data_IF_615762424800
#
_entry.id   IF_615762424800
#
_cell.length_a   1.000
_cell.length_b   1.000
_cell.length_c   1.000
_cell.angle_alpha   90.00
_cell.angle_beta   90.00
_cell.angle_gamma   90.00
#
_symmetry.space_group_name_H-M   'P 1'
#
loop_
_entity.id
_entity.type
_entity.pdbx_description
1 polymer ?
#
# COMPACT_ATOMS: atom_id res chain seq x y z
N UNK A 1 11.62 26.54 13.13
CA UNK A 1 11.08 25.14 12.30
C UNK A 1 12.74 24.96 12.55
N UNK A 2 12.98 23.74 13.60
CA UNK A 2 14.05 23.37 13.59
C UNK A 2 14.85 22.45 12.17
N UNK A 3 15.94 22.17 11.45
CA UNK A 3 16.32 21.73 10.63
C UNK A 3 16.04 20.27 10.30
N UNK A 4 15.29 19.70 11.23
CA UNK A 4 14.57 17.88 11.68
C UNK A 4 13.16 18.15 10.85
N UNK A 5 12.67 19.04 11.61
CA UNK A 5 11.05 19.07 11.01
C UNK A 5 11.01 19.73 9.53
N UNK A 6 11.89 20.67 9.27
CA UNK A 6 11.48 20.94 7.80
C UNK A 6 11.39 19.76 7.08
N UNK A 7 13.04 18.78 7.74
CA UNK A 7 13.24 17.56 6.14
C UNK A 7 12.32 16.49 6.10
N UNK A 8 11.26 16.45 7.14
CA UNK A 8 10.13 15.66 7.70
C UNK A 8 8.67 16.35 6.82
N UNK A 9 9.00 17.36 6.93
CA UNK A 9 7.96 18.34 5.78
C UNK A 9 8.01 17.95 4.36
N UNK A 10 9.13 18.37 3.95
CA UNK A 10 10.39 18.37 2.84
C UNK A 10 9.46 16.40 1.99
N UNK A 11 9.56 15.61 2.83
CA UNK A 11 9.31 14.57 2.86
C UNK A 11 7.50 14.01 2.34
N UNK A 12 6.68 15.05 2.54
CA UNK A 12 5.75 14.78 2.49
C UNK A 12 4.95 16.04 1.50
N UNK A 13 5.93 16.39 1.09
CA UNK A 13 5.40 18.01 0.00
C UNK A 13 4.95 16.79 -1.33
N UNK A 14 3.71 16.75 -1.91
CA UNK A 14 3.58 17.15 -3.03
C UNK A 14 3.04 17.95 -4.66
N UNK A 15 3.68 17.34 -5.30
CA UNK A 15 3.09 18.27 -6.24
C UNK A 15 1.95 18.73 -7.22
N UNK A 16 1.27 19.39 -7.51
CA UNK A 16 -0.12 19.20 -8.16
C UNK A 16 -0.42 18.14 -9.08
N UNK A 17 0.04 17.73 -10.06
CA UNK A 17 -0.14 16.76 -10.57
C UNK A 17 -0.43 15.53 -9.75
N UNK A 18 0.68 15.36 -8.90
CA UNK A 18 0.76 14.12 -7.53
C UNK A 18 -0.99 14.02 -6.79
N UNK A 19 -0.97 15.23 -6.09
CA UNK A 19 -2.43 16.00 -5.56
C UNK A 19 -3.57 15.32 -6.68
N UNK A 20 -3.45 15.57 -8.03
CA UNK A 20 -4.90 15.21 -8.53
C UNK A 20 -4.77 13.54 -8.62
N UNK A 21 -3.30 12.88 -9.17
CA UNK A 21 -3.54 11.90 -9.51
C UNK A 21 -3.53 11.03 -8.33
N UNK A 22 -3.09 11.24 -7.32
CA UNK A 22 -3.14 10.52 -5.63
C UNK A 22 -4.59 10.64 -5.52
N UNK A 23 -5.40 11.86 -5.73
CA UNK A 23 -6.83 11.79 -5.25
C UNK A 23 -7.51 10.96 -5.58
N UNK A 24 -7.23 10.88 -7.06
CA UNK A 24 -8.40 9.93 -8.11
C UNK A 24 -8.29 8.67 -8.05
N UNK A 25 -6.95 8.22 -7.74
CA UNK A 25 -7.06 6.81 -6.89
C UNK A 25 -7.03 6.38 -6.18
N UNK A 26 -6.88 7.07 -4.93
CA UNK A 26 -7.66 6.89 -3.47
C UNK A 26 -9.84 6.62 -3.53
N UNK A 27 -9.84 7.66 -4.44
CA UNK A 27 -11.46 7.53 -4.59
C UNK A 27 -12.25 6.60 -5.36
N UNK A 28 -11.03 5.99 -6.37
CA UNK A 28 -11.45 4.88 -6.98
C UNK A 28 -11.03 3.88 -6.27
N UNK A 29 -10.23 3.31 -5.06
CA UNK A 29 -9.76 2.24 -4.56
C UNK A 29 -10.61 1.76 -3.05
N UNK A 30 -11.55 3.24 -2.87
CA UNK A 30 -12.91 2.89 -2.37
C UNK A 30 -13.83 1.87 -2.78
N UNK A 31 -14.59 2.34 -4.13
CA UNK A 31 -15.15 1.54 -4.60
C UNK A 31 -14.48 0.05 -5.04
N UNK A 32 -13.66 0.25 -5.36
CA UNK A 32 -12.66 -1.13 -5.98
C UNK A 32 -13.07 -2.12 -5.25
N UNK A 33 -12.62 -1.56 -3.67
CA UNK A 33 -12.72 -2.53 -2.36
C UNK A 33 -14.03 -3.67 -2.47
N UNK A 34 -15.47 -2.83 -2.66
CA UNK A 34 -16.46 -3.20 -2.58
C UNK A 34 -16.70 -4.33 -3.78
N UNK A 35 -15.92 -4.23 -5.21
CA UNK A 35 -15.89 -5.01 -6.09
C UNK A 35 -15.16 -6.23 -5.81
N UNK A 36 -14.17 -6.09 -5.55
CA UNK A 36 -12.98 -7.17 -5.32
C UNK A 36 -13.70 -7.99 -3.91
N UNK A 37 -14.17 -7.24 -3.53
CA UNK A 37 -15.05 -8.25 -2.04
C UNK A 37 -15.86 -8.80 -2.46
N UNK A 38 -17.10 -8.41 -3.51
CA UNK A 38 -17.83 -9.46 -3.84
C UNK A 38 -17.10 -10.25 -4.55
N UNK A 39 -16.60 -9.98 -5.73
CA UNK A 39 -15.70 -11.49 -6.54
C UNK A 39 -15.13 -12.65 -5.71
N UNK A 40 -14.50 -11.84 -4.62
CA UNK A 40 -14.16 -13.30 -3.49
C UNK A 40 -15.56 -13.48 -2.95
N UNK A 41 -16.14 -12.98 -2.42
CA UNK A 41 -17.56 -13.84 -1.93
C UNK A 41 -18.45 -14.82 -2.80
N UNK A 42 -18.13 -14.70 -4.29
CA UNK A 42 -18.95 -15.53 -5.33
C UNK A 42 -18.50 -16.31 -5.66
N UNK A 43 -16.82 -16.15 -5.85
CA UNK A 43 -15.91 -17.00 -6.53
C UNK A 43 -14.77 -17.79 -5.53
N UNK A 44 -15.53 -17.63 -4.26
CA UNK A 44 -14.10 -18.39 -3.05
C UNK A 44 -15.08 -19.20 -1.83
N UNK A 45 -14.09 -19.89 -1.38
CA UNK A 45 -14.39 -20.54 -0.03
C UNK A 45 -14.88 -20.08 0.77
N UNK A 46 -15.60 -20.75 1.75
CA UNK A 46 -15.71 -19.27 2.96
C UNK A 46 -14.31 -19.23 3.73
N UNK A 47 -14.39 -17.61 3.28
CA UNK A 47 -13.74 -16.73 3.56
C UNK A 47 -13.88 -15.94 4.63
N UNK A 48 -12.70 -16.00 5.77
CA UNK A 48 -12.75 -14.90 6.98
C UNK A 48 -12.10 -13.48 6.59
N UNK A 49 -13.17 -12.64 7.32
CA UNK A 49 -13.50 -11.81 6.67
C UNK A 49 -13.02 -10.68 8.51
N UNK A 50 -12.32 -9.37 8.62
CA UNK A 50 -12.73 -9.06 10.01
C UNK A 50 -13.88 -7.94 9.58
N UNK A 51 -14.83 -8.00 10.42
CA UNK A 51 -16.04 -7.09 10.43
C UNK A 51 -15.68 -5.53 10.57
N UNK A 52 -16.32 -4.94 9.39
CA UNK A 52 -16.54 -3.43 9.37
C UNK A 52 -14.90 -2.93 8.85
N UNK A 53 -14.01 -3.75 8.56
CA UNK A 53 -12.20 -2.82 8.46
C UNK A 53 -12.67 -2.34 6.58
N UNK A 54 -13.42 -3.49 5.79
CA UNK A 54 -13.51 -3.09 4.69
C UNK A 54 -14.48 -1.65 4.49
N UNK A 55 -15.56 -1.44 5.01
CA UNK A 55 -15.99 0.09 4.99
C UNK A 55 -15.41 0.76 5.90
N UNK A 56 -14.51 0.76 6.85
CA UNK A 56 -13.76 1.83 7.61
C UNK A 56 -12.58 2.44 6.60
N UNK A 57 -11.82 1.20 6.08
CA UNK A 57 -10.79 1.62 5.10
C UNK A 57 -11.54 2.38 3.52
N UNK A 58 -12.21 2.07 3.35
CA UNK A 58 -13.13 2.69 2.06
C UNK A 58 -13.83 4.01 2.57
N UNK A 59 -13.55 4.49 3.22
CA UNK A 59 -14.28 5.10 4.04
C UNK A 59 -13.27 6.39 4.37
N UNK A 60 -12.04 5.83 4.64
CA UNK A 60 -10.50 6.64 4.91
C UNK A 60 -10.18 7.01 3.17
N UNK A 61 -10.25 6.31 2.55
CA UNK A 61 -9.56 6.37 0.63
C UNK A 61 -10.77 7.36 0.78
N UNK A 62 -12.33 7.38 0.64
CA UNK A 62 -12.59 8.27 0.16
C UNK A 62 -12.45 10.04 1.25
N UNK A 63 -12.29 9.54 2.27
CA UNK A 63 -12.12 11.01 3.21
C UNK A 63 -10.67 11.65 2.57
N UNK A 64 -9.32 11.23 2.50
CA UNK A 64 -8.40 11.58 1.99
C UNK A 64 -8.26 11.82 0.85
N UNK A 65 -9.22 11.32 -0.17
CA UNK A 65 -9.09 12.02 -1.21
C UNK A 65 -9.34 13.20 -1.43
N UNK A 66 -10.44 13.15 -1.03
CA UNK A 66 -11.55 14.66 -0.88
C UNK A 66 -10.84 16.01 -0.17
N UNK A 67 -9.79 15.61 1.08
CA UNK A 67 -8.89 16.61 1.66
C UNK A 67 -8.49 17.65 0.63
N UNK A 68 -7.85 17.65 -0.21
CA UNK A 68 -7.05 18.28 -1.16
C UNK A 68 -8.12 19.17 -1.62
N UNK A 69 -8.95 18.91 -2.21
CA UNK A 69 -10.01 20.27 -2.47
C UNK A 69 -10.81 20.59 -1.50
N UNK A 70 -10.58 20.28 -0.33
CA UNK A 70 -11.43 21.14 0.79
C UNK A 70 -10.30 22.04 1.10
N UNK A 71 -9.17 22.16 1.69
CA UNK A 71 -8.06 22.60 2.30
C UNK A 71 -6.90 22.78 1.12
N UNK A 72 -7.07 22.57 -0.02
CA UNK A 72 -6.50 23.32 -1.04
C UNK A 72 -5.01 23.35 -1.00
N UNK A 73 -3.92 24.65 -0.69
CA UNK A 73 -3.23 25.22 -0.47
C UNK A 73 -2.24 24.24 0.98
N UNK A 74 -3.01 24.49 1.94
CA UNK A 74 -2.92 23.85 3.55
C UNK A 74 -2.60 22.51 3.13
N UNK A 75 -2.96 21.49 2.55
CA UNK A 75 -2.99 20.21 2.54
C UNK A 75 -1.54 19.24 1.66
N UNK A 76 -0.82 19.95 0.78
CA UNK A 76 0.35 19.94 -0.13
C UNK A 76 1.74 19.49 0.84
N UNK A 77 2.19 19.78 1.93
CA UNK A 77 3.05 19.87 2.69
C UNK A 77 3.12 18.42 3.28
N UNK A 78 1.61 17.79 3.57
CA UNK A 78 1.16 16.49 4.57
C UNK A 78 0.74 15.70 3.90
N UNK A 79 0.07 16.06 2.22
CA UNK A 79 -0.15 15.00 1.70
C UNK A 79 0.21 13.29 1.65
N UNK A 80 1.15 14.00 1.01
CA UNK A 80 2.46 12.20 0.78
C UNK A 80 2.49 12.25 2.17
N UNK A 81 2.24 12.42 3.24
CA UNK A 81 2.15 11.34 4.33
C UNK A 81 0.92 11.03 4.83
N UNK A 82 -0.19 11.49 4.18
CA UNK A 82 -1.71 11.20 4.56
C UNK A 82 -1.67 9.52 3.66
N UNK A 83 -1.28 10.11 2.26
CA UNK A 83 -1.31 8.73 1.38
C UNK A 83 -0.54 8.19 2.15
N UNK A 84 0.69 8.07 2.59
CA UNK A 84 1.59 6.52 2.98
C UNK A 84 1.05 5.87 4.00
N UNK A 85 0.73 6.79 5.26
CA UNK A 85 0.27 5.93 6.08
C UNK A 85 -0.95 5.52 5.59
N UNK A 86 -2.06 5.99 4.59
CA UNK A 86 -2.95 4.88 4.81
C UNK A 86 -3.11 3.56 3.64
N UNK A 87 -1.95 3.41 2.85
CA UNK A 87 -1.44 2.64 2.03
C UNK A 87 -0.53 1.70 2.69
N UNK A 88 -0.05 2.10 3.97
CA UNK A 88 0.78 1.69 4.69
C UNK A 88 -0.11 0.43 5.57
N UNK A 89 -0.91 1.24 6.59
CA UNK A 89 -1.98 0.85 7.13
C UNK A 89 -2.76 -0.55 6.74
N UNK A 90 -3.24 0.37 5.50
CA UNK A 90 -4.53 -0.64 4.35
C UNK A 90 -3.33 -2.23 4.18
N UNK A 91 -2.11 -1.94 3.90
CA UNK A 91 -1.40 -3.25 3.63
C UNK A 91 -1.22 -3.86 4.66
N UNK A 92 -0.85 -3.32 5.84
CA UNK A 92 -0.68 -4.60 6.80
C UNK A 92 -2.63 -4.84 7.29
N UNK A 93 -3.49 -4.18 7.01
CA UNK A 93 -4.34 -4.90 7.46
C UNK A 93 -4.84 -6.01 6.41
N UNK A 94 -4.19 -5.82 4.48
CA UNK A 94 -4.23 -7.17 3.72
C UNK A 94 -3.88 -8.12 4.41
N UNK A 95 -2.30 -8.33 4.65
CA UNK A 95 -1.06 -8.99 5.61
C UNK A 95 -2.04 -10.01 6.35
N UNK A 96 -2.71 -9.18 7.49
CA UNK A 96 -3.50 -9.80 8.22
C UNK A 96 -4.61 -10.40 7.60
N UNK A 97 -5.44 -10.11 6.57
CA UNK A 97 -6.20 -10.81 6.13
C UNK A 97 -6.11 -12.41 5.11
N UNK A 98 -4.85 -12.26 4.98
CA UNK A 98 -3.95 -13.23 4.30
C UNK A 98 -3.69 -14.14 5.27
N UNK A 99 -3.27 -13.60 6.37
CA UNK A 99 -3.02 -15.08 7.71
C UNK A 99 -4.15 -15.53 7.61
N UNK A 100 -5.08 -14.77 8.20
CA UNK A 100 -6.52 -15.35 8.76
C UNK A 100 -7.21 -16.61 7.58
N UNK A 101 -6.86 -16.30 6.23
CA UNK A 101 -7.00 -16.93 5.15
C UNK A 101 -6.15 -17.94 4.57
N UNK A 102 -5.05 -18.19 5.44
CA UNK A 102 -4.30 -19.28 4.70
C UNK A 102 -3.29 -18.86 3.00
N UNK A 103 -3.51 -17.84 3.58
CA UNK A 103 -2.57 -17.17 2.04
C UNK A 103 -3.30 -17.56 1.00
N UNK A 104 -4.48 -17.50 0.72
CA UNK A 104 -5.28 -18.05 -0.42
C UNK A 104 -5.04 -17.31 -1.46
N UNK A 105 -5.29 -17.79 -2.66
CA UNK A 105 -4.81 -17.07 -3.60
C UNK A 105 -5.44 -15.85 -4.35
N UNK A 106 -7.04 -16.20 -3.93
CA UNK A 106 -7.62 -14.78 -4.10
C UNK A 106 -7.11 -13.36 -3.56
N UNK A 107 -6.83 -13.74 -2.31
CA UNK A 107 -6.24 -12.48 -1.25
C UNK A 107 -4.92 -12.35 -1.65
N UNK A 108 -4.14 -13.56 -1.80
CA UNK A 108 -2.81 -13.06 -2.33
C UNK A 108 -2.85 -12.33 -3.92
N UNK A 109 -3.57 -12.51 -4.76
CA UNK A 109 -4.00 -11.59 -6.03
C UNK A 109 -3.98 -10.01 -5.13
N UNK A 110 -5.24 -9.38 -4.61
CA UNK A 110 -5.57 -8.45 -3.80
C UNK A 110 -4.39 -7.74 -3.40
N UNK A 111 -3.85 -8.51 -2.68
CA UNK A 111 -2.25 -8.36 -1.54
C UNK A 111 -1.53 -7.37 -2.89
N UNK A 112 -0.91 -8.11 -3.76
CA UNK A 112 -0.09 -8.22 -4.57
C UNK A 112 -0.04 -6.64 -5.62
N UNK A 113 -1.82 -6.69 -6.06
CA UNK A 113 -2.14 -5.25 -6.88
C UNK A 113 -2.35 -4.39 -6.11
N UNK A 114 -2.63 -4.69 -5.15
CA UNK A 114 -2.16 -3.09 -3.75
C UNK A 114 -0.98 -3.09 -3.47
N UNK A 115 -0.08 -3.45 -3.27
CA UNK A 115 1.55 -3.69 -3.24
C UNK A 115 2.03 -2.69 -4.00
N UNK A 116 2.14 -3.29 -5.45
CA UNK A 116 2.28 -2.68 -6.46
C UNK A 116 1.85 -1.53 -6.89
N UNK A 117 0.46 -1.25 -7.01
CA UNK A 117 -0.08 0.06 -7.11
C UNK A 117 0.11 1.12 -5.66
N UNK A 118 0.80 0.44 -4.75
CA UNK A 118 1.01 1.54 -3.55
C UNK A 118 2.30 2.21 -4.18
N UNK A 119 3.64 1.19 -4.38
CA UNK A 119 4.70 1.72 -4.94
C UNK A 119 4.21 2.75 -5.64
N UNK A 120 3.59 2.69 -7.13
CA UNK A 120 4.25 3.53 -8.52
C UNK A 120 3.11 4.85 -7.84
N UNK A 121 2.34 4.67 -6.40
CA UNK A 121 1.79 6.11 -5.64
C UNK A 121 2.76 6.92 -4.91
N UNK A 122 3.76 6.62 -4.68
CA UNK A 122 4.56 6.80 -3.72
C UNK A 122 5.73 7.71 -4.59
N UNK A 123 5.95 9.26 -4.64
CA UNK A 123 7.14 9.77 -5.91
C UNK A 123 8.71 9.50 -4.69
N UNK A 124 8.32 9.37 -3.35
CA UNK A 124 9.41 10.06 -2.59
C UNK A 124 10.21 8.42 -2.01
N UNK A 125 11.13 8.03 -2.63
CA UNK A 125 12.01 6.87 -2.60
C UNK A 125 11.93 6.62 -0.96
N UNK A 126 12.03 7.28 -0.08
CA UNK A 126 12.02 7.13 1.34
C UNK A 126 10.63 6.54 2.18
N UNK A 127 9.76 6.74 1.30
CA UNK A 127 8.18 6.12 1.52
C UNK A 127 8.09 5.02 0.82
N UNK A 128 8.79 4.49 -0.51
CA UNK A 128 8.80 2.92 -0.95
C UNK A 128 9.44 2.19 0.02
N UNK A 129 11.43 2.87 0.40
CA UNK A 129 12.01 1.99 0.96
C UNK A 129 10.98 1.39 2.50
N UNK A 130 10.98 2.73 3.21
CA UNK A 130 9.99 2.33 4.54
C UNK A 130 8.89 1.52 4.37
N UNK A 131 8.15 1.73 3.09
CA UNK A 131 6.60 0.71 3.16
C UNK A 131 7.16 -0.66 2.82
N UNK A 132 8.42 -0.66 1.75
CA UNK A 132 8.78 -2.00 1.17
C UNK A 132 9.06 -2.98 2.66
N UNK A 133 9.94 -2.15 3.58
CA UNK A 133 10.65 -2.64 4.67
C UNK A 133 9.79 -3.16 5.49
N UNK A 134 9.00 -2.20 6.12
CA UNK A 134 7.51 -2.68 6.89
C UNK A 134 6.93 -3.63 6.60
N UNK A 135 6.16 -3.80 5.54
CA UNK A 135 5.97 -4.78 5.06
C UNK A 135 6.36 -5.89 4.62
N UNK A 136 7.69 -6.26 4.30
CA UNK A 136 8.22 -7.22 4.04
C UNK A 136 8.56 -8.30 5.44
N UNK A 137 8.64 -7.38 6.82
CA UNK A 137 9.13 -7.67 7.98
C UNK A 137 7.42 -8.47 8.51
N UNK A 138 6.57 -7.60 8.48
CA UNK A 138 4.61 -7.88 9.20
C UNK A 138 4.35 -9.22 8.15
N UNK A 139 4.69 -9.55 6.42
CA UNK A 139 4.54 -10.56 5.65
C UNK A 139 5.57 -11.85 6.83
N UNK A 140 6.79 -11.86 6.64
CA UNK A 140 7.63 -12.68 6.84
C UNK A 140 7.25 -13.13 8.24
N UNK A 141 6.57 -12.51 9.24
CA UNK A 141 5.88 -12.60 10.57
C UNK A 141 4.89 -13.72 10.45
N UNK A 142 3.99 -13.30 9.60
CA UNK A 142 2.82 -14.24 9.58
C UNK A 142 2.75 -15.25 8.74
N UNK A 143 3.80 -15.24 7.38
CA UNK A 143 4.21 -16.30 6.86
C UNK A 143 4.68 -17.44 7.46
N UNK A 144 5.73 -16.96 8.90
CA UNK A 144 6.57 -18.19 9.77
C UNK A 144 5.71 -18.60 10.92
N UNK A 145 4.00 -18.41 10.84
CA UNK A 145 3.08 -18.48 12.32
C UNK A 145 1.71 -19.84 11.14
N UNK A 146 1.88 -19.29 9.90
CA UNK A 146 0.87 -19.96 9.46
C UNK A 146 1.06 -21.14 9.13
N UNK A 147 0.30 -21.54 9.34
CA UNK A 147 -0.19 -23.43 8.95
C UNK A 147 -0.48 -23.60 7.33
N UNK A 148 1.03 -23.71 6.66
CA UNK A 148 0.58 -23.25 4.98
C UNK A 148 1.65 -24.44 4.28
N UNK A 149 1.23 -25.17 3.02
CA UNK A 149 2.07 -25.49 2.82
C UNK A 149 3.76 -25.40 1.72
N UNK A 150 4.64 -25.87 2.38
CA UNK A 150 5.95 -25.21 1.95
C UNK A 150 6.12 -25.03 0.24
N UNK A 151 5.71 -25.29 -0.18
CA UNK A 151 5.36 -24.39 -1.44
C UNK A 151 4.74 -23.67 -1.64
N UNK A 152 3.60 -23.38 -1.08
CA UNK A 152 3.08 -22.42 -1.02
C UNK A 152 3.47 -21.13 -0.40
N UNK A 153 4.45 -21.69 1.14
CA UNK A 153 5.67 -20.60 1.75
C UNK A 153 6.38 -19.94 1.09
N UNK A 154 7.32 -20.99 -0.03
CA UNK A 154 7.78 -20.66 -0.75
C UNK A 154 7.73 -19.73 -2.07
N UNK A 155 6.75 -19.59 -2.53
CA UNK A 155 6.22 -19.38 -3.77
C UNK A 155 5.85 -18.15 -2.91
N UNK A 156 5.13 -17.83 -2.28
CA UNK A 156 4.96 -16.29 -1.35
C UNK A 156 6.03 -15.34 -1.24
N UNK A 157 6.79 -16.22 -0.34
CA UNK A 157 8.31 -15.97 -0.37
C UNK A 157 9.83 -15.64 -1.22
N UNK A 158 9.20 -15.93 -2.30
CA UNK A 158 10.36 -15.83 -3.36
C UNK A 158 9.56 -14.74 -4.22
N UNK A 159 8.50 -15.04 -4.92
CA UNK A 159 7.38 -13.42 -5.15
C UNK A 159 7.87 -11.65 -4.63
N UNK A 160 7.45 -12.01 -3.36
CA UNK A 160 7.45 -10.99 -2.59
C UNK A 160 9.13 -10.60 -2.69
N UNK A 161 10.01 -11.37 -2.08
CA UNK A 161 11.58 -11.30 -2.23
C UNK A 161 11.92 -10.50 -3.65
N UNK A 162 11.39 -11.03 -4.83
CA UNK A 162 11.51 -10.54 -6.08
C UNK A 162 11.00 -9.24 -6.49
N UNK A 163 10.32 -9.03 -5.95
CA UNK A 163 8.74 -7.79 -5.27
C UNK A 163 10.38 -6.66 -5.47
N UNK A 164 10.50 -6.72 -3.91
CA UNK A 164 11.09 -6.20 -3.04
C UNK A 164 12.66 -5.91 -3.63
N UNK A 165 13.44 -6.92 -4.18
CA UNK A 165 14.68 -6.74 -5.23
C UNK A 165 14.21 -5.72 -6.19
N UNK A 166 13.40 -5.78 -7.51
CA UNK A 166 13.01 -5.31 -8.70
C UNK A 166 12.89 -3.48 -8.07
N UNK A 167 11.87 -3.66 -7.24
CA UNK A 167 11.57 -2.56 -6.68
C UNK A 167 12.77 -1.44 -6.17
N UNK A 168 13.50 -1.74 -5.14
CA UNK A 168 15.17 -1.53 -4.64
C UNK A 168 16.12 -1.23 -6.10
N UNK A 169 16.19 -1.87 -7.50
CA UNK A 169 16.61 -1.94 -8.56
C UNK A 169 16.31 -0.34 -9.31
N UNK A 170 14.61 -0.48 -9.16
CA UNK A 170 14.08 0.39 -9.54
C UNK A 170 14.24 2.07 -9.41
N UNK A 171 14.52 2.23 -8.00
CA UNK A 171 14.44 2.81 -7.38
C UNK A 171 16.23 3.70 -7.85
N UNK A 172 17.36 2.36 -7.68
CA UNK A 172 18.18 2.63 -7.53
C UNK A 172 18.65 3.08 -9.03
N UNK A 173 17.68 2.94 -10.04
CA UNK A 173 18.55 2.66 -11.42
C UNK A 173 17.85 3.87 -11.81
N UNK A 174 16.73 4.91 -11.22
CA UNK A 174 16.81 5.93 -11.54
C UNK A 174 17.68 7.48 -10.74
N UNK A 175 18.73 6.55 -10.41
CA UNK A 175 19.76 7.77 -9.31
C UNK A 175 20.83 7.93 -11.09
N UNK A 176 21.14 6.56 -11.70
CA UNK A 176 22.22 6.66 -12.57
C UNK A 176 21.96 7.34 -13.49
N UNK A 177 20.22 7.60 -14.27
CA UNK A 177 19.81 8.52 -15.32
C UNK A 177 19.62 10.07 -14.83
N UNK A 178 19.84 10.27 -13.66
CA UNK A 178 19.50 12.09 -13.19
C UNK A 178 21.20 12.69 -12.29
N UNK A 179 21.72 12.03 -13.61
CA UNK A 179 22.98 13.12 -14.07
C UNK A 179 22.71 13.83 -14.62
N UNK A 180 21.95 15.41 -15.10
CA UNK A 180 22.21 16.61 -15.78
C UNK A 180 21.60 17.68 -14.91
#
# INVERSE_FOLDING_TARGET
MNNFQKKIQELGEVEDFEVKNNSLLLFLIGPSLFIFSYFINNFGDDNLRIKGAREFFALLFLIVSILPHIFKKRIKPFFGWMVFLLMLSFTHYLIINLAINNFSVQFLLGFYVFVFGSILLFNNRTFISAFLITIFIHLLQKLTIADIDVLLYKAVLSSFTLLFMFSFISLIGSTIFRKK
#
